data_IF_103675798728
#
_entry.id   IF_103675798728
#
_cell.length_a   1.000
_cell.length_b   1.000
_cell.length_c   1.000
_cell.angle_alpha   90.00
_cell.angle_beta   90.00
_cell.angle_gamma   90.00
#
_symmetry.space_group_name_H-M   'P 1'
#
loop_
_entity.id
_entity.type
_entity.pdbx_description
1 polymer ?
#
# COMPACT_ATOMS: atom_id res chain seq x y z
N UNK A 1 -91.60 -138.22 -88.50
CA UNK A 1 -91.53 -139.05 -89.43
C UNK A 1 -92.34 -138.12 -90.89
N UNK A 2 -92.09 -137.83 -91.55
CA UNK A 2 -92.34 -136.57 -92.86
C UNK A 2 -91.95 -137.85 -94.23
N UNK A 3 -92.48 -138.62 -94.32
CA UNK A 3 -92.81 -139.44 -95.77
C UNK A 3 -92.34 -138.84 -96.87
N UNK A 4 -90.81 -138.58 -97.28
CA UNK A 4 -90.66 -137.21 -97.77
C UNK A 4 -90.55 -138.01 -99.03
N UNK A 5 -91.44 -137.12 -100.63
CA UNK A 5 -91.95 -137.91 -101.36
C UNK A 5 -90.68 -138.22 -102.42
N UNK A 6 -90.18 -139.89 -102.44
CA UNK A 6 -89.28 -139.63 -103.31
C UNK A 6 -89.36 -138.83 -105.10
N UNK A 7 -88.12 -137.72 -105.43
CA UNK A 7 -88.02 -137.19 -106.65
C UNK A 7 -87.46 -137.55 -107.58
N UNK A 8 -87.65 -137.46 -108.85
CA UNK A 8 -86.70 -137.94 -109.69
C UNK A 8 -85.48 -137.20 -109.87
N UNK A 9 -84.22 -138.17 -109.82
CA UNK A 9 -83.25 -137.74 -109.58
C UNK A 9 -82.29 -137.06 -111.06
N UNK A 10 -83.24 -136.48 -112.16
CA UNK A 10 -83.10 -135.49 -112.98
C UNK A 10 -83.09 -134.22 -112.36
N UNK A 11 -82.11 -133.13 -112.48
CA UNK A 11 -82.23 -131.98 -111.66
C UNK A 11 -82.86 -131.19 -112.19
N UNK A 12 -83.70 -131.10 -113.24
CA UNK A 12 -84.35 -130.24 -114.16
C UNK A 12 -85.74 -130.60 -113.73
N UNK A 13 -86.08 -132.22 -113.72
CA UNK A 13 -87.32 -132.76 -113.79
C UNK A 13 -87.99 -133.02 -112.43
N UNK A 14 -87.38 -133.33 -111.02
CA UNK A 14 -87.56 -133.47 -109.53
C UNK A 14 -89.01 -133.57 -109.35
N UNK A 15 -89.77 -134.23 -110.24
CA UNK A 15 -90.92 -134.76 -110.07
C UNK A 15 -91.32 -135.74 -109.05
N UNK A 16 -92.55 -135.71 -108.62
CA UNK A 16 -92.34 -136.77 -107.34
C UNK A 16 -92.85 -137.95 -107.59
N UNK A 17 -92.44 -139.36 -106.70
CA UNK A 17 -92.39 -140.47 -108.45
C UNK A 17 -93.81 -141.30 -107.25
N UNK A 18 -94.47 -141.76 -107.59
CA UNK A 18 -95.37 -142.70 -106.67
C UNK A 18 -95.20 -143.44 -105.93
N UNK A 19 -95.30 -143.63 -104.39
CA UNK A 19 -94.75 -144.34 -103.71
C UNK A 19 -95.21 -145.78 -104.18
N UNK A 20 -93.71 -146.84 -103.53
CA UNK A 20 -94.09 -148.48 -104.00
C UNK A 20 -95.13 -148.44 -103.46
N UNK A 21 -95.95 -149.30 -104.40
CA UNK A 21 -97.26 -150.22 -103.89
C UNK A 21 -97.17 -151.22 -103.27
N UNK A 22 -98.15 -151.38 -102.35
CA UNK A 22 -98.41 -152.42 -101.71
C UNK A 22 -97.67 -154.13 -101.62
N UNK A 23 -97.65 -154.55 -103.06
CA UNK A 23 -96.56 -155.50 -103.64
C UNK A 23 -95.04 -155.49 -103.40
N UNK A 24 -94.44 -154.33 -103.05
CA UNK A 24 -92.74 -154.56 -102.21
C UNK A 24 -92.14 -154.40 -103.51
N UNK A 25 -92.70 -153.54 -104.22
CA UNK A 25 -91.51 -152.68 -105.65
C UNK A 25 -90.06 -152.20 -105.49
N UNK A 26 -89.18 -152.53 -106.10
CA UNK A 26 -88.30 -152.06 -105.63
C UNK A 26 -88.84 -150.08 -105.91
N UNK A 27 -88.69 -148.82 -105.39
CA UNK A 27 -88.68 -147.96 -105.11
C UNK A 27 -88.09 -146.96 -106.98
N UNK A 28 -88.82 -146.37 -107.56
CA UNK A 28 -88.10 -145.74 -109.09
C UNK A 28 -87.11 -144.76 -108.69
N UNK A 29 -86.38 -144.36 -109.37
CA UNK A 29 -85.12 -142.86 -108.86
C UNK A 29 -85.76 -142.47 -110.04
N UNK A 30 -86.39 -142.26 -111.45
CA UNK A 30 -86.60 -141.60 -112.37
C UNK A 30 -88.16 -141.77 -112.45
N UNK A 31 -88.75 -140.54 -113.09
CA UNK A 31 -90.60 -140.89 -113.66
C UNK A 31 -90.32 -141.67 -114.92
N UNK A 32 -91.30 -142.43 -115.12
CA UNK A 32 -91.28 -143.29 -116.37
C UNK A 32 -91.99 -142.18 -117.51
N UNK A 33 -92.90 -141.23 -117.29
CA UNK A 33 -93.62 -140.83 -118.07
C UNK A 33 -93.46 -139.60 -119.12
N UNK A 34 -92.91 -138.96 -118.24
CA UNK A 34 -91.89 -137.53 -118.82
C UNK A 34 -90.63 -138.02 -120.38
N UNK A 35 -91.23 -137.55 -121.06
CA UNK A 35 -90.45 -137.20 -122.52
C UNK A 35 -89.59 -136.35 -122.82
N UNK A 36 -88.25 -136.03 -122.96
CA UNK A 36 -87.02 -135.19 -123.36
C UNK A 36 -86.94 -135.05 -124.77
N UNK A 37 -87.15 -134.21 -125.29
CA UNK A 37 -86.59 -133.61 -126.91
C UNK A 37 -85.88 -134.55 -127.62
N UNK A 38 -86.18 -135.39 -128.61
CA UNK A 38 -85.39 -136.82 -129.00
C UNK A 38 -85.96 -137.82 -128.46
N UNK A 39 -87.55 -137.98 -127.74
CA UNK A 39 -87.72 -138.84 -127.15
C UNK A 39 -86.88 -139.76 -125.43
N UNK A 40 -85.97 -138.87 -125.25
CA UNK A 40 -84.65 -139.36 -124.29
C UNK A 40 -86.23 -139.62 -122.74
N UNK A 41 -85.72 -140.46 -121.74
CA UNK A 41 -86.15 -140.29 -120.96
C UNK A 41 -85.67 -139.80 -120.01
N UNK A 42 -86.01 -139.55 -118.37
CA UNK A 42 -85.33 -138.66 -117.31
C UNK A 42 -84.11 -139.70 -117.10
N UNK A 43 -84.21 -140.51 -116.79
CA UNK A 43 -82.61 -141.86 -116.67
C UNK A 43 -81.83 -141.59 -117.38
N UNK A 44 -82.05 -141.38 -118.83
CA UNK A 44 -80.93 -141.39 -120.02
C UNK A 44 -80.73 -139.40 -119.79
N UNK A 45 -81.83 -139.03 -119.56
CA UNK A 45 -80.93 -137.24 -119.10
C UNK A 45 -80.24 -137.04 -117.98
N UNK A 46 -80.56 -137.88 -116.81
CA UNK A 46 -79.66 -137.53 -115.37
C UNK A 46 -78.67 -138.21 -115.84
N UNK A 47 -78.24 -139.21 -116.53
CA UNK A 47 -76.53 -139.95 -116.83
C UNK A 47 -76.16 -138.81 -117.82
N UNK A 48 -76.55 -138.15 -119.25
CA UNK A 48 -75.75 -137.36 -119.78
C UNK A 48 -76.09 -136.10 -118.74
N UNK A 49 -76.62 -135.99 -117.95
CA UNK A 49 -76.36 -134.57 -116.66
C UNK A 49 -74.95 -134.93 -116.59
N UNK A 50 -74.83 -136.13 -115.66
CA UNK A 50 -73.52 -136.46 -114.43
C UNK A 50 -72.61 -136.67 -115.65
N UNK A 51 -72.44 -137.15 -116.73
CA UNK A 51 -71.57 -137.32 -117.60
C UNK A 51 -71.19 -135.71 -118.08
N UNK A 52 -71.87 -135.01 -118.19
CA UNK A 52 -71.26 -133.54 -118.51
C UNK A 52 -70.80 -132.99 -117.21
N UNK A 53 -71.10 -132.98 -116.31
CA UNK A 53 -70.71 -132.53 -114.70
C UNK A 53 -69.81 -133.53 -114.62
N UNK A 54 -69.08 -134.35 -114.95
CA UNK A 54 -68.15 -135.32 -114.86
C UNK A 54 -66.88 -134.57 -116.03
N UNK A 55 -67.75 -134.60 -117.26
CA UNK A 55 -66.45 -133.92 -118.28
C UNK A 55 -66.14 -132.58 -117.71
N UNK A 56 -67.13 -131.70 -117.12
CA UNK A 56 -66.72 -130.17 -116.42
C UNK A 56 -66.05 -130.48 -115.43
N UNK A 57 -65.50 -131.44 -114.53
CA UNK A 57 -64.69 -131.90 -113.69
C UNK A 57 -65.82 -131.43 -112.50
N UNK A 58 -66.54 -130.59 -112.43
CA UNK A 58 -67.69 -130.41 -111.41
C UNK A 58 -67.81 -131.49 -110.57
N UNK A 59 -68.15 -132.54 -110.77
CA UNK A 59 -68.44 -133.83 -110.06
C UNK A 59 -67.30 -133.85 -108.63
N UNK A 60 -66.10 -133.71 -109.09
CA UNK A 60 -64.95 -134.25 -108.50
C UNK A 60 -64.38 -132.72 -107.99
N UNK A 61 -64.75 -131.57 -107.73
CA UNK A 61 -64.44 -130.43 -107.62
C UNK A 61 -64.45 -129.62 -106.16
N UNK A 62 -65.00 -130.60 -105.52
CA UNK A 62 -65.14 -130.59 -103.95
C UNK A 62 -64.18 -130.75 -103.14
N UNK A 63 -63.13 -131.62 -103.87
CA UNK A 63 -62.18 -131.89 -103.25
C UNK A 63 -61.13 -130.95 -103.20
N UNK A 64 -60.91 -130.70 -104.71
CA UNK A 64 -59.43 -129.63 -104.63
C UNK A 64 -59.55 -128.28 -104.24
N UNK A 65 -60.87 -127.63 -103.90
CA UNK A 65 -61.67 -126.49 -103.44
C UNK A 65 -61.31 -126.67 -101.86
N UNK A 66 -61.09 -127.87 -101.42
CA UNK A 66 -61.20 -128.39 -99.96
C UNK A 66 -59.43 -128.36 -99.83
N UNK A 67 -58.62 -128.97 -100.72
CA UNK A 67 -57.18 -128.73 -100.85
C UNK A 67 -56.38 -127.68 -101.04
N UNK A 68 -56.89 -126.62 -101.54
CA UNK A 68 -56.38 -125.17 -101.49
C UNK A 68 -56.78 -124.47 -100.55
N UNK A 69 -58.21 -124.60 -99.69
CA UNK A 69 -58.45 -123.78 -98.68
C UNK A 69 -58.11 -124.63 -97.37
N UNK A 70 -57.64 -126.13 -97.46
CA UNK A 70 -56.42 -126.50 -96.17
C UNK A 70 -54.93 -126.04 -96.56
N UNK A 71 -54.37 -125.84 -97.72
CA UNK A 71 -53.13 -125.18 -97.99
C UNK A 71 -53.26 -123.57 -97.50
N UNK A 72 -54.25 -123.17 -98.19
CA UNK A 72 -54.45 -121.69 -97.53
C UNK A 72 -53.98 -121.49 -96.26
N UNK A 73 -54.87 -122.70 -95.22
CA UNK A 73 -54.87 -122.64 -94.01
C UNK A 73 -53.63 -122.88 -93.22
N UNK A 74 -52.99 -123.94 -94.11
CA UNK A 74 -52.01 -124.55 -93.52
C UNK A 74 -50.73 -123.17 -93.63
N UNK A 75 -50.53 -122.70 -94.57
CA UNK A 75 -49.76 -121.45 -94.97
C UNK A 75 -49.63 -120.40 -93.87
N UNK A 76 -51.44 -119.83 -93.89
CA UNK A 76 -51.48 -118.92 -92.47
C UNK A 76 -51.57 -119.38 -91.54
N UNK A 77 -51.22 -120.29 -90.97
CA UNK A 77 -51.09 -120.93 -89.33
C UNK A 77 -49.52 -121.45 -89.70
N UNK A 78 -48.61 -121.16 -90.69
CA UNK A 78 -47.29 -121.17 -90.78
C UNK A 78 -47.11 -119.53 -90.68
N UNK A 79 -47.81 -119.06 -91.24
CA UNK A 79 -47.19 -117.34 -90.99
C UNK A 79 -47.89 -116.68 -89.43
N UNK A 80 -48.92 -117.27 -89.29
CA UNK A 80 -49.39 -116.91 -87.99
C UNK A 80 -48.42 -116.83 -86.52
N UNK A 81 -47.66 -117.68 -86.31
CA UNK A 81 -46.68 -117.87 -85.75
C UNK A 81 -45.21 -117.19 -85.32
N UNK A 82 -45.15 -117.00 -86.65
CA UNK A 82 -43.86 -115.29 -87.14
C UNK A 82 -44.43 -114.29 -86.64
N UNK A 83 -45.76 -114.02 -87.15
CA UNK A 83 -46.61 -113.09 -86.41
C UNK A 83 -47.40 -112.95 -84.99
N UNK A 84 -47.14 -113.53 -84.65
CA UNK A 84 -47.48 -113.43 -83.52
C UNK A 84 -46.50 -113.32 -82.59
N UNK A 85 -45.22 -113.84 -83.10
CA UNK A 85 -43.55 -113.36 -82.07
C UNK A 85 -43.18 -112.12 -82.64
N UNK A 86 -43.45 -111.75 -83.82
CA UNK A 86 -43.14 -110.15 -84.21
C UNK A 86 -43.98 -109.24 -83.55
N UNK A 87 -45.42 -109.68 -83.07
CA UNK A 87 -45.94 -108.53 -82.45
C UNK A 87 -45.20 -108.65 -80.91
N UNK A 88 -45.16 -109.63 -80.19
CA UNK A 88 -45.03 -109.94 -78.96
C UNK A 88 -43.43 -109.15 -79.00
N UNK A 89 -42.84 -109.47 -79.68
CA UNK A 89 -41.44 -108.37 -79.84
C UNK A 89 -41.54 -107.18 -80.42
N UNK A 90 -42.52 -107.02 -80.57
CA UNK A 90 -42.70 -105.12 -80.61
C UNK A 90 -43.25 -104.61 -79.89
N UNK A 91 -44.02 -105.51 -79.23
CA UNK A 91 -44.80 -104.96 -77.84
C UNK A 91 -43.76 -104.87 -76.80
N UNK A 92 -42.69 -105.95 -76.75
CA UNK A 92 -41.61 -106.32 -75.43
C UNK A 92 -40.18 -105.30 -76.17
N UNK A 93 -40.42 -104.46 -77.33
CA UNK A 93 -39.74 -103.19 -77.50
C UNK A 93 -40.20 -102.45 -77.03
N UNK A 94 -41.78 -102.22 -77.60
CA UNK A 94 -42.21 -100.48 -76.55
C UNK A 94 -41.50 -100.64 -75.58
N UNK A 95 -42.53 -101.24 -74.73
CA UNK A 95 -42.43 -101.32 -73.35
C UNK A 95 -41.06 -101.16 -72.88
N UNK A 96 -40.20 -101.69 -73.10
CA UNK A 96 -38.79 -101.92 -73.05
C UNK A 96 -38.45 -99.97 -73.41
N UNK A 97 -38.91 -99.31 -74.20
CA UNK A 97 -38.81 -98.20 -74.87
C UNK A 97 -39.51 -96.63 -73.65
N UNK A 98 -40.82 -97.45 -73.07
CA UNK A 98 -41.26 -96.71 -72.41
C UNK A 98 -40.88 -96.83 -70.54
N UNK A 99 -39.99 -98.06 -70.26
CA UNK A 99 -39.17 -97.96 -69.16
C UNK A 99 -38.12 -97.25 -69.48
N UNK A 100 -37.33 -96.87 -70.31
CA UNK A 100 -36.59 -96.01 -70.76
C UNK A 100 -36.63 -94.69 -70.85
N UNK A 101 -37.60 -94.33 -71.27
CA UNK A 101 -38.22 -93.44 -71.13
C UNK A 101 -38.54 -92.47 -69.78
N UNK A 102 -39.32 -93.46 -69.06
CA UNK A 102 -39.69 -93.24 -67.53
C UNK A 102 -38.35 -92.84 -66.37
N UNK A 103 -37.27 -93.79 -66.70
CA UNK A 103 -36.64 -93.53 -66.08
C UNK A 103 -35.25 -92.43 -66.49
N UNK A 104 -35.69 -92.22 -68.08
CA UNK A 104 -34.76 -90.65 -68.71
C UNK A 104 -35.48 -89.77 -67.87
N UNK A 105 -36.61 -89.41 -67.87
CA UNK A 105 -36.87 -88.31 -67.28
C UNK A 105 -37.11 -88.37 -66.09
N UNK A 106 -37.25 -89.63 -65.08
CA UNK A 106 -36.89 -89.18 -63.57
C UNK A 106 -35.14 -89.11 -63.34
N UNK A 107 -34.42 -89.40 -64.16
CA UNK A 107 -32.77 -89.08 -64.24
C UNK A 107 -32.60 -87.32 -64.47
N UNK A 108 -33.29 -87.05 -65.55
CA UNK A 108 -33.51 -85.93 -66.02
C UNK A 108 -33.74 -84.66 -64.31
N UNK A 109 -34.95 -85.11 -63.87
CA UNK A 109 -35.76 -84.41 -62.51
C UNK A 109 -34.83 -84.72 -61.37
N UNK A 110 -34.04 -85.78 -61.54
CA UNK A 110 -33.26 -86.15 -60.55
C UNK A 110 -32.35 -84.86 -60.53
N UNK A 111 -31.68 -84.98 -61.44
CA UNK A 111 -30.23 -83.75 -61.70
C UNK A 111 -30.34 -82.98 -62.11
N UNK A 112 -32.27 -82.05 -62.46
CA UNK A 112 -32.40 -80.43 -62.02
C UNK A 112 -32.50 -80.13 -60.78
N UNK A 113 -33.20 -81.07 -59.96
CA UNK A 113 -33.71 -81.00 -58.79
C UNK A 113 -31.78 -80.76 -57.66
N UNK A 114 -30.96 -81.55 -58.30
CA UNK A 114 -29.52 -81.67 -57.54
C UNK A 114 -29.19 -80.25 -58.18
N UNK A 115 -29.23 -79.86 -59.36
CA UNK A 115 -28.77 -78.02 -59.73
C UNK A 115 -29.33 -77.48 -59.08
N UNK A 116 -30.71 -77.10 -59.08
CA UNK A 116 -31.45 -76.17 -58.07
C UNK A 116 -31.51 -75.95 -56.73
N UNK A 117 -30.79 -77.49 -55.72
CA UNK A 117 -30.27 -77.27 -54.47
C UNK A 117 -28.96 -76.99 -54.52
N UNK A 118 -27.97 -77.29 -55.56
CA UNK A 118 -26.42 -76.75 -55.72
C UNK A 118 -26.64 -75.19 -55.58
N UNK A 119 -27.54 -74.23 -56.56
CA UNK A 119 -27.76 -72.99 -56.90
C UNK A 119 -28.19 -72.61 -55.66
N UNK A 120 -29.08 -73.07 -54.91
CA UNK A 120 -29.29 -72.17 -53.49
C UNK A 120 -28.47 -72.07 -52.58
N UNK A 121 -27.84 -73.89 -52.42
CA UNK A 121 -26.37 -73.88 -51.87
C UNK A 121 -25.68 -73.15 -51.80
N UNK A 122 -25.16 -72.13 -53.18
CA UNK A 122 -24.01 -71.72 -53.57
C UNK A 122 -24.97 -70.08 -53.36
N UNK A 123 -25.49 -69.58 -53.88
CA UNK A 123 -26.55 -68.15 -53.52
C UNK A 123 -26.34 -68.09 -51.63
N UNK A 124 -27.02 -69.27 -51.31
CA UNK A 124 -26.98 -69.06 -49.12
C UNK A 124 -25.60 -68.81 -48.87
N UNK A 125 -24.38 -69.13 -49.05
CA UNK A 125 -22.98 -69.62 -49.26
C UNK A 125 -22.58 -67.89 -49.42
N UNK A 126 -22.67 -67.28 -50.36
CA UNK A 126 -22.33 -65.95 -51.06
C UNK A 126 -23.24 -64.94 -50.24
N UNK A 127 -24.38 -65.04 -49.77
CA UNK A 127 -24.97 -64.14 -48.97
C UNK A 127 -24.68 -64.49 -47.77
N UNK A 128 -24.41 -65.35 -47.35
CA UNK A 128 -23.85 -65.51 -45.73
C UNK A 128 -21.96 -64.78 -45.59
N UNK A 129 -20.95 -64.93 -47.09
CA UNK A 129 -20.10 -64.13 -46.96
C UNK A 129 -20.43 -62.83 -46.98
N UNK A 130 -20.97 -62.47 -47.77
CA UNK A 130 -21.08 -60.97 -47.97
C UNK A 130 -21.71 -60.13 -46.51
N UNK A 131 -22.67 -60.92 -46.02
CA UNK A 131 -23.22 -60.54 -44.24
C UNK A 131 -21.54 -60.51 -43.08
N UNK A 132 -21.06 -62.17 -43.52
CA UNK A 132 -19.72 -61.47 -42.81
C UNK A 132 -18.86 -60.47 -43.26
N UNK A 133 -18.48 -60.13 -44.43
CA UNK A 133 -17.56 -59.31 -45.03
C UNK A 133 -17.95 -57.80 -44.64
N UNK A 134 -19.10 -57.54 -44.44
CA UNK A 134 -20.27 -56.57 -43.97
C UNK A 134 -20.00 -56.30 -42.72
N UNK A 135 -20.48 -57.06 -41.62
CA UNK A 135 -20.41 -57.65 -40.32
C UNK A 135 -18.49 -57.19 -39.90
N UNK A 136 -17.53 -57.30 -40.43
CA UNK A 136 -16.31 -57.21 -40.52
C UNK A 136 -16.08 -55.76 -40.82
N UNK A 137 -16.22 -55.05 -42.04
CA UNK A 137 -16.05 -54.13 -42.55
C UNK A 137 -16.38 -53.05 -41.33
N UNK A 138 -17.72 -53.45 -41.01
CA UNK A 138 -18.45 -52.50 -39.58
C UNK A 138 -17.83 -52.49 -38.50
N UNK A 139 -17.18 -53.50 -38.02
CA UNK A 139 -16.42 -53.64 -36.95
C UNK A 139 -14.98 -53.01 -36.93
N UNK A 140 -14.15 -53.28 -37.71
CA UNK A 140 -13.61 -52.70 -38.15
C UNK A 140 -13.56 -50.75 -38.51
N UNK A 141 -14.55 -50.23 -39.09
CA UNK A 141 -14.98 -49.02 -38.27
C UNK A 141 -15.93 -48.57 -37.53
N UNK A 142 -16.15 -49.47 -36.41
CA UNK A 142 -16.19 -49.21 -35.21
C UNK A 142 -15.14 -49.16 -33.85
N UNK A 143 -13.94 -50.36 -33.98
CA UNK A 143 -13.25 -50.11 -33.72
C UNK A 143 -12.06 -49.14 -33.76
N UNK A 144 -12.04 -48.69 -35.31
CA UNK A 144 -10.89 -47.55 -35.30
C UNK A 144 -12.11 -46.25 -34.92
N UNK A 145 -12.90 -45.77 -34.67
CA UNK A 145 -13.97 -44.55 -34.24
C UNK A 145 -13.67 -44.81 -32.53
N UNK A 146 -13.78 -45.91 -32.28
CA UNK A 146 -13.38 -45.92 -30.55
C UNK A 146 -11.78 -46.18 -30.46
N UNK A 147 -11.03 -46.22 -31.02
CA UNK A 147 -9.85 -45.57 -31.06
C UNK A 147 -9.34 -44.04 -31.42
N UNK A 148 -10.02 -43.60 -31.90
CA UNK A 148 -9.84 -41.83 -32.32
C UNK A 148 -10.58 -41.64 -31.11
N UNK A 149 -11.90 -41.73 -30.74
CA UNK A 149 -12.54 -41.20 -29.79
C UNK A 149 -11.95 -41.36 -28.37
N UNK A 150 -11.39 -42.54 -28.00
CA UNK A 150 -10.00 -43.12 -26.68
C UNK A 150 -8.57 -41.87 -27.17
N UNK A 151 -8.32 -41.76 -28.10
CA UNK A 151 -7.03 -40.70 -28.53
C UNK A 151 -7.32 -39.56 -27.69
N UNK A 152 -8.55 -38.92 -28.41
CA UNK A 152 -8.95 -37.65 -28.59
C UNK A 152 -9.96 -37.25 -26.84
N UNK A 153 -9.98 -38.16 -26.32
CA UNK A 153 -10.36 -38.83 -25.01
C UNK A 153 -8.92 -38.70 -23.92
N UNK A 154 -7.84 -39.18 -24.12
CA UNK A 154 -6.27 -39.00 -23.79
C UNK A 154 -5.84 -37.90 -23.86
N UNK A 155 -6.00 -37.15 -25.13
CA UNK A 155 -5.78 -35.96 -25.43
C UNK A 155 -5.93 -34.93 -24.73
N UNK A 156 -7.85 -34.91 -24.41
CA UNK A 156 -8.18 -33.71 -23.84
C UNK A 156 -7.85 -34.09 -22.31
N UNK A 157 -7.62 -35.37 -21.59
CA UNK A 157 -7.17 -35.25 -19.83
C UNK A 157 -6.26 -34.84 -20.33
N UNK A 158 -4.95 -35.11 -21.06
CA UNK A 158 -3.26 -34.70 -20.64
C UNK A 158 -3.26 -32.88 -21.04
N UNK A 159 -3.88 -32.25 -21.61
CA UNK A 159 -4.52 -30.80 -21.70
C UNK A 159 -4.64 -30.33 -20.40
N UNK A 160 -6.05 -31.12 -19.90
CA UNK A 160 -6.71 -30.56 -19.20
C UNK A 160 -5.40 -30.43 -17.56
N UNK A 161 -4.75 -31.99 -17.45
CA UNK A 161 -4.13 -31.96 -16.58
C UNK A 161 -2.74 -31.06 -16.58
N UNK A 162 -2.07 -30.62 -17.59
CA UNK A 162 -1.40 -29.45 -18.15
C UNK A 162 -1.89 -28.12 -17.19
N UNK A 163 -3.07 -27.43 -17.87
CA UNK A 163 -3.42 -26.66 -17.29
C UNK A 163 -3.96 -26.38 -15.98
N UNK A 164 -4.07 -27.38 -15.21
CA UNK A 164 -4.61 -28.01 -13.66
C UNK A 164 -2.90 -27.50 -12.95
N UNK A 165 -1.71 -28.17 -13.62
CA UNK A 165 -0.27 -27.90 -12.99
C UNK A 165 0.13 -26.37 -13.16
N UNK A 166 -0.28 -26.11 -14.36
CA UNK A 166 0.39 -24.46 -14.97
C UNK A 166 -1.37 -23.38 -13.81
N UNK A 167 -1.97 -23.73 -13.48
CA UNK A 167 -2.86 -22.84 -12.65
C UNK A 167 -2.56 -22.84 -11.17
N UNK A 168 -1.88 -24.20 -10.74
CA UNK A 168 -1.46 -24.35 -9.45
C UNK A 168 0.09 -23.15 -9.91
N UNK A 169 0.41 -23.50 -10.43
CA UNK A 169 2.44 -23.22 -10.45
C UNK A 169 1.82 -21.04 -10.30
N UNK A 170 1.05 -20.87 -11.58
CA UNK A 170 0.71 -19.76 -11.34
C UNK A 170 0.39 -19.10 -10.26
N UNK A 171 -0.67 -19.82 -9.25
CA UNK A 171 -1.11 -20.08 -7.71
C UNK A 171 -0.32 -19.98 -6.77
N UNK A 172 0.32 -20.63 -7.04
CA UNK A 172 2.02 -20.65 -6.03
C UNK A 172 2.91 -19.42 -6.31
N UNK A 173 3.25 -19.39 -7.10
CA UNK A 173 3.61 -17.76 -7.90
C UNK A 173 2.88 -16.08 -7.59
N UNK A 174 1.58 -16.15 -7.79
CA UNK A 174 0.57 -15.24 -7.01
C UNK A 174 0.68 -15.41 -5.45
N UNK A 175 0.87 -16.29 -4.61
CA UNK A 175 1.28 -16.45 -3.55
C UNK A 175 2.35 -15.97 -2.68
N UNK A 176 3.51 -16.35 -3.16
CA UNK A 176 4.72 -15.68 -3.17
C UNK A 176 5.15 -14.45 -3.42
N UNK A 177 4.42 -13.31 -4.69
CA UNK A 177 4.46 -12.10 -4.63
C UNK A 177 3.51 -11.52 -3.59
N UNK A 178 2.13 -11.77 -2.80
CA UNK A 178 1.18 -11.75 -2.10
C UNK A 178 2.15 -11.40 -0.95
N UNK A 179 3.29 -12.40 -0.39
CA UNK A 179 3.84 -12.60 0.72
C UNK A 179 4.71 -11.69 0.49
N UNK A 180 5.46 -11.74 -0.47
CA UNK A 180 6.83 -10.64 -0.78
C UNK A 180 6.30 -9.26 -0.54
N UNK A 181 5.13 -9.07 -1.17
CA UNK A 181 4.70 -7.34 -1.45
C UNK A 181 4.11 -7.30 0.46
N UNK A 182 3.47 -8.43 0.68
CA UNK A 182 3.01 -7.82 2.32
C UNK A 182 4.44 -7.76 2.98
N UNK A 183 5.56 -8.66 3.15
CA UNK A 183 6.83 -8.44 3.58
C UNK A 183 7.52 -7.07 3.29
N UNK A 184 7.71 -6.89 2.49
CA UNK A 184 8.31 -5.05 1.68
C UNK A 184 6.95 -3.73 2.30
N UNK A 185 6.14 -4.36 2.23
CA UNK A 185 5.15 -2.97 3.26
C UNK A 185 5.44 -3.24 4.68
N UNK A 186 5.42 -4.22 5.43
CA UNK A 186 5.93 -4.51 7.01
C UNK A 186 7.36 -3.82 6.97
N UNK A 187 8.16 -4.07 5.72
CA UNK A 187 9.42 -3.29 5.99
C UNK A 187 9.59 -1.92 6.07
N UNK A 188 9.20 -1.48 5.23
CA UNK A 188 8.69 -0.29 4.71
C UNK A 188 7.68 0.67 5.95
N UNK A 189 7.16 0.36 6.53
CA UNK A 189 6.35 0.21 7.93
C UNK A 189 7.31 0.56 9.28
N UNK A 190 7.88 -0.49 9.16
CA UNK A 190 8.93 -0.44 9.89
C UNK A 190 10.35 0.44 10.22
N UNK A 191 10.99 1.01 8.71
CA UNK A 191 11.61 1.79 8.51
C UNK A 191 11.32 3.30 8.56
N UNK A 192 9.91 3.31 8.24
CA UNK A 192 9.30 4.96 8.72
C UNK A 192 9.06 4.69 10.13
N UNK A 193 8.87 3.97 10.87
CA UNK A 193 8.92 3.91 12.08
C UNK A 193 9.99 4.48 12.84
N UNK A 194 11.01 3.72 12.67
CA UNK A 194 12.67 4.07 12.71
C UNK A 194 13.37 5.58 12.19
N UNK A 195 12.55 6.23 11.42
CA UNK A 195 12.56 7.37 10.45
C UNK A 195 11.56 8.51 11.93
N UNK A 196 10.42 8.34 11.79
CA UNK A 196 9.73 8.91 12.68
C UNK A 196 10.16 8.78 14.09
N UNK A 197 10.81 8.44 14.61
CA UNK A 197 11.67 7.86 15.98
C UNK A 197 12.85 8.63 15.87
N UNK A 198 13.83 8.69 14.88
CA UNK A 198 14.99 9.62 14.92
C UNK A 198 14.48 10.88 15.11
N UNK A 199 13.74 11.22 14.22
CA UNK A 199 13.11 12.64 14.21
C UNK A 199 12.58 13.04 15.79
N UNK A 200 11.87 12.65 16.40
CA UNK A 200 10.97 12.81 17.75
C UNK A 200 12.40 12.67 18.59
N UNK A 201 13.25 11.63 18.35
CA UNK A 201 14.85 12.09 18.98
C UNK A 201 15.13 13.64 18.85
N UNK A 202 15.38 13.83 17.35
CA UNK A 202 15.75 14.97 17.39
C UNK A 202 15.17 16.11 17.69
N UNK A 203 14.23 16.34 17.19
CA UNK A 203 13.18 17.56 18.13
C UNK A 203 13.26 17.34 19.26
N UNK A 204 13.03 16.10 20.19
CA UNK A 204 13.69 16.11 21.93
C UNK A 204 14.95 17.11 22.42
N UNK A 205 16.05 17.03 21.40
CA UNK A 205 17.55 17.18 21.52
C UNK A 205 17.50 18.38 21.44
N UNK A 206 16.39 19.09 20.13
CA UNK A 206 17.05 20.25 20.00
C UNK A 206 16.02 21.49 21.21
N UNK A 207 14.91 20.88 21.85
CA UNK A 207 13.74 22.01 22.47
C UNK A 207 14.87 21.30 23.86
N UNK A 208 15.60 20.36 24.38
CA UNK A 208 16.92 20.16 25.45
C UNK A 208 17.65 21.29 25.56
N UNK A 209 18.57 21.33 23.70
CA UNK A 209 19.45 22.52 23.51
C UNK A 209 18.85 23.97 23.35
N UNK A 210 17.13 24.27 23.27
CA UNK A 210 16.83 25.80 23.55
C UNK A 210 16.56 25.93 24.82
N UNK A 211 15.94 24.91 25.99
CA UNK A 211 15.79 25.12 27.10
C UNK A 211 17.32 25.20 27.82
N UNK A 212 17.92 24.87 27.41
CA UNK A 212 19.68 25.20 27.68
C UNK A 212 20.33 26.52 27.58
N UNK A 213 19.82 26.60 26.32
CA UNK A 213 20.30 27.66 25.88
C UNK A 213 19.39 29.12 26.80
N UNK A 214 18.46 29.24 26.65
CA UNK A 214 17.34 29.93 27.68
C UNK A 214 17.90 29.98 29.42
N UNK A 215 18.05 29.05 29.54
CA UNK A 215 18.72 28.58 31.14
C UNK A 215 20.40 29.95 30.95
N UNK A 216 21.30 29.43 30.09
CA UNK A 216 22.72 29.99 30.01
C UNK A 216 22.40 31.97 29.90
N UNK A 217 21.33 32.09 29.12
CA UNK A 217 21.10 33.46 28.86
C UNK A 217 20.44 33.98 29.84
N UNK A 218 19.62 33.23 30.62
CA UNK A 218 19.02 34.24 32.04
C UNK A 218 20.61 34.16 33.35
N UNK A 219 20.94 32.82 32.80
CA UNK A 219 21.98 32.99 33.87
C UNK A 219 23.33 33.70 33.92
N UNK A 220 23.26 34.30 32.49
CA UNK A 220 23.89 35.35 31.83
C UNK A 220 23.46 36.76 32.40
N UNK A 221 22.61 36.67 32.03
CA UNK A 221 21.94 38.60 32.29
C UNK A 221 21.22 38.70 33.88
N UNK A 222 21.37 37.30 34.70
CA UNK A 222 21.79 37.81 36.38
C UNK A 222 22.57 37.92 36.53
N UNK A 223 23.79 37.37 35.86
CA UNK A 223 25.06 37.71 36.05
C UNK A 223 25.63 39.05 35.38
N UNK A 224 25.18 40.10 34.88
CA UNK A 224 24.90 41.07 34.60
C UNK A 224 24.24 41.68 35.49
N UNK A 225 22.89 41.60 36.01
CA UNK A 225 22.47 42.58 36.75
C UNK A 225 23.23 42.16 37.85
N UNK A 226 24.15 41.58 38.54
CA UNK A 226 24.76 41.37 39.72
C UNK A 226 25.95 42.07 39.71
N UNK A 227 26.49 41.46 38.43
CA UNK A 227 27.60 43.19 38.33
C UNK A 227 27.69 44.37 37.97
N UNK A 228 26.41 44.40 37.73
CA UNK A 228 25.99 46.15 36.98
C UNK A 228 25.18 46.64 38.96
N UNK A 229 24.93 45.77 39.77
CA UNK A 229 24.25 46.05 40.81
C UNK A 229 25.48 46.46 42.06
N UNK A 230 26.83 45.30 41.55
CA UNK A 230 27.60 45.33 42.17
C UNK A 230 28.84 46.54 41.82
N UNK A 231 28.85 47.13 40.79
CA UNK A 231 29.27 48.68 39.89
C UNK A 231 28.64 49.93 40.72
N UNK A 232 27.49 49.62 40.97
CA UNK A 232 26.32 50.69 41.64
C UNK A 232 26.69 51.15 43.15
N UNK A 233 26.54 49.66 43.95
CA UNK A 233 27.62 49.71 45.47
C UNK A 233 28.86 49.99 45.34
N UNK A 234 29.63 50.02 44.36
CA UNK A 234 31.16 50.50 43.95
C UNK A 234 30.98 51.65 43.90
N UNK A 235 30.20 52.31 43.06
CA UNK A 235 29.79 54.08 42.89
C UNK A 235 29.67 55.04 43.72
N UNK A 236 28.57 54.05 45.02
CA UNK A 236 27.79 54.48 45.99
C UNK A 236 28.76 54.87 46.84
N UNK A 237 29.82 53.20 47.34
CA UNK A 237 30.79 53.50 48.26
C UNK A 237 31.87 54.73 48.15
N UNK A 238 31.98 54.95 46.60
CA UNK A 238 33.01 55.83 46.31
C UNK A 238 32.97 57.22 46.77
N UNK A 239 31.23 57.36 46.47
CA UNK A 239 30.68 59.00 46.75
C UNK A 239 30.61 59.40 48.06
N UNK A 240 30.64 57.97 49.04
CA UNK A 240 30.51 58.35 50.54
C UNK A 240 31.98 58.13 51.08
N UNK A 241 33.03 57.85 50.41
CA UNK A 241 34.84 58.00 50.74
C UNK A 241 34.76 58.99 50.35
N UNK A 242 34.34 60.09 49.28
CA UNK A 242 34.85 61.51 48.75
C UNK A 242 33.84 62.11 49.78
N UNK A 243 32.42 61.94 50.29
CA UNK A 243 31.79 62.43 51.55
C UNK A 243 32.54 62.54 52.75
N UNK A 244 33.08 61.54 52.66
CA UNK A 244 33.80 61.25 54.49
C UNK A 244 34.83 61.92 54.06
N UNK A 245 35.93 62.55 52.82
CA UNK A 245 37.33 62.83 53.22
C UNK A 245 36.80 64.26 52.91
N UNK A 246 35.59 64.92 52.49
CA UNK A 246 35.18 66.19 52.36
C UNK A 246 34.84 66.80 53.90
N UNK A 247 34.35 65.91 54.56
CA UNK A 247 34.19 65.63 55.79
C UNK A 247 35.25 65.63 57.38
N UNK A 248 36.47 64.99 56.70
CA UNK A 248 37.82 64.87 57.56
C UNK A 248 38.29 66.35 56.59
N UNK A 249 38.58 66.77 56.11
CA UNK A 249 38.88 67.75 55.48
C UNK A 249 38.66 69.06 56.47
N UNK A 250 37.28 69.41 56.47
CA UNK A 250 36.23 69.97 56.83
C UNK A 250 36.39 70.27 58.42
N UNK A 251 36.30 68.66 58.93
CA UNK A 251 37.38 68.43 61.02
C UNK A 251 38.74 69.01 60.66
N UNK A 252 39.70 68.93 59.61
CA UNK A 252 41.04 69.48 59.87
C UNK A 252 41.29 71.30 59.35
N UNK A 253 40.19 71.52 58.83
CA UNK A 253 39.95 72.93 58.64
C UNK A 253 39.02 73.77 59.76
N UNK A 254 38.43 72.83 60.77
CA UNK A 254 37.50 73.47 62.14
C UNK A 254 39.01 73.31 63.01
N UNK A 255 39.96 71.92 63.30
CA UNK A 255 40.88 71.85 63.88
C UNK A 255 41.94 72.72 63.49
N UNK A 256 42.88 73.29 62.73
CA UNK A 256 43.21 74.52 62.19
C UNK A 256 42.77 75.74 62.79
N UNK A 257 41.44 75.98 62.49
CA UNK A 257 40.84 77.25 63.04
C UNK A 257 40.95 77.27 64.43
N UNK A 258 40.70 76.14 65.25
CA UNK A 258 40.83 75.93 66.71
C UNK A 258 41.90 76.28 67.18
N UNK A 259 43.18 75.65 66.30
CA UNK A 259 44.54 75.71 66.83
C UNK A 259 45.28 77.22 66.71
N UNK A 260 44.59 77.83 65.53
CA UNK A 260 44.86 79.29 65.31
C UNK A 260 44.13 80.09 66.11
N UNK A 261 43.23 80.24 66.69
CA UNK A 261 42.46 80.74 67.91
C UNK A 261 42.91 80.65 69.24
N UNK A 262 43.76 79.39 69.69
CA UNK A 262 44.51 79.28 70.47
C UNK A 262 45.83 79.88 70.90
N UNK A 263 46.50 79.99 69.50
CA UNK A 263 47.86 80.50 69.06
C UNK A 263 47.09 81.98 68.99
N UNK A 264 46.57 82.81 68.70
CA UNK A 264 45.80 84.13 69.20
C UNK A 264 45.63 84.25 70.36
N UNK A 265 45.08 83.52 71.57
CA UNK A 265 44.43 83.43 72.55
C UNK A 265 45.99 83.84 73.53
N UNK A 266 47.17 82.42 73.66
CA UNK A 266 48.07 82.76 73.71
C UNK A 266 49.21 84.24 73.43
N UNK A 267 49.33 84.57 72.27
CA UNK A 267 49.88 85.85 72.02
C UNK A 267 49.08 86.82 72.49
N UNK A 268 47.89 86.45 72.38
CA UNK A 268 47.04 87.83 73.12
C UNK A 268 47.53 87.90 74.65
N UNK A 269 47.57 86.49 74.97
CA UNK A 269 48.25 86.27 77.01
C UNK A 269 49.12 87.19 77.12
N UNK A 270 50.51 86.57 76.06
CA UNK A 270 52.04 86.96 75.97
C UNK A 270 51.73 88.34 75.98
N UNK A 271 50.74 90.07 75.00
CA UNK A 271 50.83 91.04 75.02
C UNK A 271 50.68 91.43 75.73
N UNK A 272 49.60 90.89 76.93
CA UNK A 272 49.22 91.25 77.77
C UNK A 272 50.18 91.11 79.15
N UNK A 273 50.46 90.01 79.31
CA UNK A 273 51.59 89.97 80.46
C UNK A 273 52.77 90.89 79.87
N UNK A 274 53.34 91.00 78.44
CA UNK A 274 54.51 92.33 78.16
C UNK A 274 53.89 93.88 78.61
N UNK A 275 52.59 93.63 78.87
CA UNK A 275 51.86 94.96 78.52
C UNK A 275 51.97 95.28 80.38
N UNK A 276 51.70 94.47 81.18
CA UNK A 276 51.67 94.50 82.46
C UNK A 276 53.22 94.70 83.05
N UNK A 277 54.27 94.23 82.70
CA UNK A 277 55.54 94.22 82.89
C UNK A 277 56.45 95.95 82.39
N UNK A 278 55.63 96.64 81.06
CA UNK A 278 55.80 97.27 80.55
C UNK A 278 55.27 98.92 81.32
N UNK A 279 53.81 98.17 81.84
CA UNK A 279 52.95 98.81 83.16
C UNK A 279 53.75 98.84 84.26
N UNK A 280 54.52 98.48 84.88
CA UNK A 280 54.62 98.01 86.39
C UNK A 280 56.52 98.54 86.10
N UNK A 281 57.15 98.80 85.34
CA UNK A 281 58.26 99.25 84.82
C UNK A 281 58.38 100.80 85.03
N UNK A 282 57.40 101.60 84.25
CA UNK A 282 56.54 102.52 84.36
C UNK A 282 56.06 103.49 85.28
N UNK A 283 55.70 102.65 86.41
CA UNK A 283 54.91 103.35 87.45
C UNK A 283 56.20 102.65 88.83
N UNK A 284 57.69 102.09 88.33
CA UNK A 284 58.66 101.98 89.16
C UNK A 284 59.88 103.28 88.66
N UNK A 285 59.74 103.43 87.47
CA UNK A 285 60.34 104.57 87.15
C UNK A 285 59.32 106.04 87.53
N UNK A 286 58.44 106.31 87.48
CA UNK A 286 57.61 106.97 87.84
C UNK A 286 58.11 107.91 89.48
N UNK A 287 57.94 106.17 90.32
CA UNK A 287 58.20 106.71 91.35
C UNK A 287 59.87 107.21 91.54
N UNK A 288 60.87 106.05 91.17
CA UNK A 288 62.00 106.84 91.57
C UNK A 288 62.40 108.42 91.21
N UNK A 289 61.17 108.93 89.95
CA UNK A 289 61.57 110.50 89.48
C UNK A 289 60.92 111.01 90.50
N UNK A 290 59.73 110.64 91.22
CA UNK A 290 58.85 111.65 92.26
C UNK A 290 59.86 111.32 93.72
N UNK A 291 60.79 110.61 93.90
CA UNK A 291 61.76 110.65 94.97
C UNK A 291 62.98 111.61 94.52
N UNK A 292 63.51 110.98 93.70
CA UNK A 292 64.08 112.43 93.04
C UNK A 292 64.04 114.11 93.20
N UNK A 293 62.48 114.02 92.38
CA UNK A 293 62.11 115.54 92.86
C UNK A 293 62.01 116.06 94.48
N UNK A 294 61.49 115.02 94.99
CA UNK A 294 61.16 115.23 96.63
C UNK A 294 62.30 115.11 97.39
N UNK A 295 63.40 114.82 96.82
CA UNK A 295 65.25 114.71 97.45
C UNK A 295 65.92 116.50 96.65
N UNK A 296 65.53 116.73 95.50
CA UNK A 296 66.01 117.77 94.86
C UNK A 296 64.97 119.10 95.87
N UNK A 297 63.49 119.24 95.76
CA UNK A 297 62.93 120.32 96.53
C UNK A 297 63.30 120.25 97.73
N UNK A 298 63.84 118.89 98.53
CA UNK A 298 64.44 119.60 100.22
C UNK A 298 65.58 119.69 100.11
N UNK A 299 66.93 120.12 98.85
CA UNK A 299 67.49 120.46 98.66
C UNK A 299 67.41 122.09 98.34
N UNK A 300 66.72 121.97 97.36
CA UNK A 300 66.18 123.58 96.92
C UNK A 300 65.94 124.46 98.73
N UNK A 301 64.62 123.60 99.04
CA UNK A 301 64.13 124.40 100.41
C UNK A 301 65.05 123.99 101.32
N UNK A 302 66.17 123.72 101.66
CA UNK A 302 67.19 123.87 102.48
C UNK A 302 68.16 125.46 102.10
N UNK A 303 68.24 125.48 101.05
CA UNK A 303 69.42 125.95 100.51
C UNK A 303 68.90 127.86 100.42
N UNK A 304 67.20 127.77 100.40
CA UNK A 304 66.53 128.58 100.60
C UNK A 304 66.29 129.19 101.83
N UNK A 305 66.30 128.54 102.88
CA UNK A 305 66.14 128.77 104.39
C UNK A 305 67.60 129.03 104.76
N UNK A 306 68.64 128.67 104.47
CA UNK A 306 70.01 129.35 104.47
C UNK A 306 70.66 130.21 104.41
N UNK A 307 69.65 130.76 102.69
CA UNK A 307 69.76 132.34 101.86
C UNK A 307 68.67 133.07 103.08
N UNK A 308 67.61 132.41 103.80
CA UNK A 308 66.69 133.46 104.51
C UNK A 308 67.51 133.93 105.61
N UNK A 309 68.27 132.76 106.45
CA UNK A 309 69.24 133.28 107.52
C UNK A 309 70.14 134.03 107.14
N UNK A 310 71.07 134.54 105.93
CA UNK A 310 72.12 134.83 105.92
C UNK A 310 71.36 135.87 105.37
N UNK A 311 70.36 136.10 104.96
CA UNK A 311 69.82 137.87 104.44
C UNK A 311 69.33 138.51 105.67
N UNK A 312 68.73 137.41 106.86
CA UNK A 312 67.95 138.36 108.15
C UNK A 312 69.07 138.85 109.33
N UNK A 313 70.36 137.65 108.90
CA UNK A 313 71.47 138.30 109.95
C UNK A 313 72.04 139.45 109.29
N UNK A 314 72.47 139.69 107.78
CA UNK A 314 72.75 140.91 106.98
C UNK A 314 71.65 141.97 107.39
N UNK A 315 70.52 141.74 107.47
CA UNK A 315 69.26 142.87 107.47
C UNK A 315 69.55 143.40 109.69
N UNK A 316 69.78 142.26 110.22
CA UNK A 316 70.04 142.81 111.68
C UNK A 316 71.81 143.70 111.72
N UNK A 317 72.32 142.95 111.37
CA UNK A 317 73.54 144.08 111.67
C UNK A 317 73.46 145.51 110.70
N UNK A 318 73.01 145.24 109.49
CA UNK A 318 72.59 146.73 108.99
C UNK A 318 71.99 147.72 109.97
N UNK A 319 70.52 146.84 110.55
CA UNK A 319 69.86 147.79 111.10
C UNK A 319 70.45 148.32 112.55
N UNK A 320 71.56 147.06 113.19
CA UNK A 320 72.23 147.88 114.21
C UNK A 320 73.31 148.72 114.20
N UNK A 321 74.05 148.47 112.86
CA UNK A 321 74.42 150.14 112.54
C UNK A 321 73.95 151.41 112.32
N UNK A 322 72.59 150.93 112.04
CA UNK A 322 71.65 152.75 111.71
C UNK A 322 71.54 152.80 113.16
N UNK A 323 71.33 151.84 114.17
CA UNK A 323 70.78 152.23 115.47
C UNK A 323 72.09 153.08 116.09
N UNK A 324 73.42 152.35 115.71
CA UNK A 324 74.18 153.18 116.28
C UNK A 324 75.08 154.87 115.53
N UNK A 325 74.46 154.59 114.55
CA UNK A 325 75.30 155.85 113.78
C UNK A 325 73.75 156.98 114.55
N UNK A 326 72.28 156.16 114.86
CA UNK A 326 71.17 157.08 115.62
C UNK A 326 71.59 158.04 116.58
N UNK A 327 72.27 156.95 117.43
CA UNK A 327 72.91 157.56 118.56
C UNK A 327 73.83 158.63 118.97
N UNK A 328 75.15 158.61 118.11
CA UNK A 328 75.89 159.11 117.37
C UNK A 328 75.59 160.67 117.14
N UNK A 329 74.47 160.16 115.87
CA UNK A 329 73.66 161.63 115.56
C UNK A 329 73.06 162.44 116.86
N UNK A 330 72.24 161.60 117.78
CA UNK A 330 71.58 162.74 118.80
C UNK A 330 72.57 162.86 119.74
N UNK A 331 73.78 162.35 120.27
CA UNK A 331 74.90 163.07 120.87
C UNK A 331 75.58 164.09 119.95
N UNK A 332 75.85 164.17 118.70
CA UNK A 332 76.76 165.40 118.49
C UNK A 332 75.61 166.23 118.45
N UNK A 333 73.88 166.48 118.16
CA UNK A 333 73.26 167.46 118.15
C UNK A 333 73.14 168.14 119.33
N UNK A 334 73.44 166.92 120.48
CA UNK A 334 72.90 167.80 121.93
C UNK A 334 74.27 168.06 122.83
N UNK A 335 75.48 167.90 121.55
CA UNK A 335 76.33 168.86 122.18
C UNK A 335 77.12 170.14 121.22
N UNK A 336 75.94 170.19 119.83
CA UNK A 336 76.51 171.60 119.19
C UNK A 336 75.48 172.81 119.83
N UNK A 337 74.33 172.38 120.36
CA UNK A 337 72.95 173.08 120.64
C UNK A 337 73.37 173.74 121.76
N UNK A 338 73.98 173.43 122.79
CA UNK A 338 74.13 173.84 124.29
C UNK A 338 75.52 174.94 124.43
N UNK A 339 75.86 175.58 123.34
CA UNK A 339 77.56 175.67 123.13
C UNK A 339 77.29 177.40 122.71
N UNK A 340 76.43 177.83 121.93
CA UNK A 340 76.40 179.16 121.17
C UNK A 340 75.18 179.91 121.21
N UNK A 341 74.74 180.45 122.37
CA UNK A 341 73.55 181.72 122.35
C UNK A 341 74.33 183.22 122.77
N UNK A 342 74.78 183.85 121.68
CA UNK A 342 74.54 185.37 121.42
C UNK A 342 74.77 185.85 120.28
N UNK A 343 74.68 187.05 119.65
CA UNK A 343 72.84 187.35 119.57
C UNK A 343 72.88 188.11 118.24
N UNK A 344 71.56 188.05 118.32
CA UNK A 344 70.41 188.48 117.17
C UNK A 344 70.71 188.46 115.89
N UNK A 345 69.71 188.93 114.83
CA UNK A 345 68.03 189.39 114.89
C UNK A 345 67.51 189.39 114.22
N UNK A 346 66.21 189.39 114.28
CA UNK A 346 65.11 189.98 113.48
C UNK A 346 64.77 189.21 111.97
N UNK A 347 63.80 188.66 111.65
CA UNK A 347 62.39 188.66 111.10
C UNK A 347 61.58 187.65 110.38
N UNK A 348 60.21 187.43 110.25
CA UNK A 348 59.27 188.18 110.09
C UNK A 348 58.15 186.86 110.17
N UNK A 349 56.70 187.07 111.30
CA UNK A 349 55.57 185.95 110.80
C UNK A 349 54.30 185.25 110.00
N UNK A 350 54.70 186.37 108.62
CA UNK A 350 52.84 185.71 108.01
C UNK A 350 53.42 184.61 106.93
N UNK A 351 54.49 184.48 106.29
CA UNK A 351 54.69 182.98 105.29
C UNK A 351 54.65 181.95 105.37
N UNK A 352 54.24 181.67 106.97
CA UNK A 352 53.68 180.11 107.92
C UNK A 352 52.20 179.99 106.52
N UNK A 353 51.67 181.38 106.08
CA UNK A 353 50.38 180.76 105.38
C UNK A 353 50.78 179.89 104.21
N UNK A 354 52.00 179.61 103.83
CA UNK A 354 52.21 178.78 102.68
C UNK A 354 52.73 177.50 102.66
N UNK A 355 51.63 176.70 102.32
CA UNK A 355 51.92 175.03 101.99
C UNK A 355 52.36 174.11 103.08
N UNK A 356 51.33 173.83 103.90
CA UNK A 356 50.18 173.82 104.68
C UNK A 356 48.62 173.05 103.53
N UNK A 357 49.50 173.00 102.53
CA UNK A 357 48.53 172.22 101.25
C UNK A 357 49.21 170.86 100.64
N UNK A 358 50.35 170.70 100.87
CA UNK A 358 50.95 169.35 100.88
C UNK A 358 50.32 167.86 102.11
N UNK A 359 49.14 168.15 102.75
CA UNK A 359 48.68 167.74 103.63
C UNK A 359 47.56 166.55 102.93
N UNK A 360 47.32 167.01 101.59
CA UNK A 360 46.09 166.03 101.02
C UNK A 360 46.40 165.98 99.74
N UNK A 361 46.93 164.61 99.05
CA UNK A 361 46.30 163.82 97.93
C UNK A 361 46.77 162.47 99.15
N UNK A 362 45.28 161.51 99.38
CA UNK A 362 44.86 160.11 98.87
C UNK A 362 45.69 159.79 97.72
N UNK A 363 45.65 158.41 97.10
CA UNK A 363 44.87 157.32 97.83
C UNK A 363 46.23 156.36 97.71
N UNK A 364 46.00 155.28 98.49
CA UNK A 364 45.11 154.25 98.93
C UNK A 364 44.56 153.38 97.68
#
# INVERSE_FOLDING_TARGET
MIVDAARCGYSKCRQELPAPGFQGGRPRSFCRDTRWDGGKTCAQMARAEKEALGALGLDAGSSTFRLDAERLRDQLDGVRGPVEALTAALDAVSRRLDEVEEAAVAAVETANAQVVEAEKARLSAEEAREQAELRTRQSQAAAERAAKERTEAVERASAAARQALDATEALGAARQQAEEATNARRAAEAQAAREAERAAGTDRQLREIAVAAERLLAERDAARAERDTARAAEADRRTDLEAARAELLTLQDKLAAAQAKTQEAETARLHAEAAHAAQTESTARALADAEHQLTTTRAQARADVEALRTELTTRAEELHRQATQATTELESLRTQLAAQDSPTQRLHPDDLQTLLTALTTTPR
#
